data_IF_546159707615
#
_entry.id   IF_546159707615
#
_cell.length_a   1.000
_cell.length_b   1.000
_cell.length_c   1.000
_cell.angle_alpha   90.00
_cell.angle_beta   90.00
_cell.angle_gamma   90.00
#
_symmetry.space_group_name_H-M   'P 1'
#
loop_
_entity.id
_entity.type
_entity.pdbx_description
1 polymer ?
#
# COMPACT_ATOMS: atom_id res chain seq x y z
N UNK A 1 8.19 -14.48 -34.16
CA UNK A 1 8.43 -14.16 -33.60
C UNK A 1 7.89 -13.34 -32.34
N UNK A 2 8.42 -13.53 -31.08
CA UNK A 2 7.71 -13.00 -29.86
C UNK A 2 8.37 -11.76 -29.33
N UNK A 3 7.38 -10.48 -29.11
CA UNK A 3 8.68 -9.37 -28.92
C UNK A 3 7.62 -9.35 -27.14
N UNK A 4 8.73 -8.67 -26.73
CA UNK A 4 8.39 -9.13 -24.80
C UNK A 4 8.76 -7.67 -24.58
N UNK A 5 8.55 -7.26 -23.73
CA UNK A 5 8.88 -5.20 -23.16
C UNK A 5 9.77 -6.37 -21.72
N UNK A 6 11.16 -5.61 -21.77
CA UNK A 6 12.15 -5.94 -21.24
C UNK A 6 11.29 -5.32 -19.50
N UNK A 7 11.66 -5.86 -18.24
CA UNK A 7 10.73 -5.07 -16.93
C UNK A 7 11.98 -3.98 -16.79
N UNK A 8 11.78 -2.64 -16.41
CA UNK A 8 12.39 -1.37 -16.15
C UNK A 8 12.84 -2.08 -14.98
N UNK A 9 13.83 -2.69 -14.77
CA UNK A 9 14.28 -2.98 -13.65
C UNK A 9 16.02 -3.33 -13.97
N UNK A 10 16.99 -2.57 -13.48
CA UNK A 10 18.27 -3.02 -13.35
C UNK A 10 18.53 -4.29 -13.13
N UNK A 11 18.74 -5.46 -13.91
CA UNK A 11 19.24 -6.48 -14.00
C UNK A 11 19.80 -7.36 -14.84
N UNK A 12 20.58 -7.68 -14.76
CA UNK A 12 20.93 -9.20 -15.70
C UNK A 12 20.08 -10.24 -16.17
N UNK A 13 19.49 -10.01 -16.98
CA UNK A 13 18.04 -11.32 -17.12
C UNK A 13 19.38 -12.51 -17.89
N UNK A 14 19.13 -13.36 -17.07
CA UNK A 14 19.67 -14.75 -17.76
C UNK A 14 18.34 -15.68 -18.14
N UNK A 15 18.42 -15.63 -19.50
CA UNK A 15 17.51 -16.58 -20.50
C UNK A 15 17.30 -17.87 -20.83
N UNK A 16 17.01 -18.84 -19.72
CA UNK A 16 17.26 -20.33 -20.00
C UNK A 16 15.74 -20.57 -20.83
N UNK A 17 15.89 -22.04 -21.77
CA UNK A 17 14.59 -22.36 -22.43
C UNK A 17 14.87 -23.71 -22.43
N UNK A 18 13.58 -24.45 -22.54
CA UNK A 18 13.97 -25.63 -22.68
C UNK A 18 12.85 -26.13 -23.36
N UNK A 19 13.32 -26.90 -24.43
CA UNK A 19 12.38 -28.03 -25.25
C UNK A 19 12.05 -29.11 -25.64
N UNK A 20 10.42 -29.56 -25.66
CA UNK A 20 10.20 -31.36 -25.55
C UNK A 20 9.91 -31.12 -26.64
N UNK A 21 10.21 -32.39 -27.01
CA UNK A 21 9.89 -33.09 -28.53
C UNK A 21 9.76 -34.44 -28.20
N UNK A 22 8.22 -34.58 -29.22
CA UNK A 22 7.79 -36.29 -29.07
C UNK A 22 9.14 -37.23 -29.35
N UNK A 23 9.44 -36.99 -30.46
CA UNK A 23 11.01 -37.95 -31.25
C UNK A 23 12.38 -37.95 -30.62
N UNK A 24 12.95 -35.93 -30.20
CA UNK A 24 13.56 -35.64 -29.63
C UNK A 24 13.96 -35.54 -28.00
N UNK A 25 12.66 -36.24 -27.51
CA UNK A 25 13.14 -36.19 -26.06
C UNK A 25 13.06 -34.41 -25.69
N UNK A 26 13.49 -34.16 -24.52
CA UNK A 26 14.02 -33.35 -23.61
C UNK A 26 15.14 -32.32 -24.36
N UNK A 27 15.44 -30.83 -25.10
CA UNK A 27 16.61 -30.03 -24.58
C UNK A 27 16.41 -28.92 -24.18
N UNK A 28 17.83 -28.61 -23.99
CA UNK A 28 17.71 -27.60 -22.77
C UNK A 28 19.17 -26.57 -23.85
N UNK A 29 18.50 -25.51 -24.03
CA UNK A 29 19.16 -24.76 -24.92
C UNK A 29 19.97 -23.14 -24.35
N UNK A 30 20.88 -23.28 -24.78
CA UNK A 30 22.32 -22.16 -24.45
C UNK A 30 21.70 -21.36 -23.36
N UNK A 31 22.30 -20.53 -22.61
CA UNK A 31 21.56 -19.61 -21.70
C UNK A 31 22.23 -18.14 -22.57
N UNK A 32 21.41 -16.98 -22.56
CA UNK A 32 21.36 -16.06 -23.09
C UNK A 32 21.50 -15.21 -21.92
N UNK A 33 22.06 -14.34 -22.06
CA UNK A 33 22.48 -13.31 -21.17
C UNK A 33 22.09 -11.82 -21.35
N UNK A 34 21.38 -10.64 -20.84
CA UNK A 34 20.74 -9.14 -21.63
C UNK A 34 21.04 -8.28 -20.30
N UNK A 35 22.06 -7.63 -20.42
CA UNK A 35 22.06 -6.54 -19.13
C UNK A 35 20.77 -5.37 -19.44
N UNK A 36 19.63 -4.77 -18.84
CA UNK A 36 19.08 -4.04 -18.77
C UNK A 36 19.20 -2.72 -18.40
N UNK A 37 20.82 -2.69 -17.50
CA UNK A 37 20.51 -1.56 -16.70
C UNK A 37 20.82 0.03 -17.27
N UNK A 38 19.85 1.22 -17.11
CA UNK A 38 19.78 2.27 -18.17
C UNK A 38 21.50 2.95 -17.15
N UNK A 39 21.49 3.70 -18.47
CA UNK A 39 22.53 4.89 -18.12
C UNK A 39 22.28 5.77 -16.71
N UNK A 40 21.46 6.23 -16.39
CA UNK A 40 20.86 6.99 -15.08
C UNK A 40 19.52 6.10 -14.77
N UNK A 41 19.69 6.19 -13.83
CA UNK A 41 18.56 5.47 -12.88
C UNK A 41 18.18 6.29 -11.59
N UNK A 42 16.95 6.64 -11.49
CA UNK A 42 16.15 7.33 -9.74
C UNK A 42 15.58 6.50 -9.14
N UNK A 43 15.54 6.41 -8.11
CA UNK A 43 14.99 6.12 -6.72
C UNK A 43 14.48 7.13 -5.89
N UNK A 44 13.24 7.30 -5.49
CA UNK A 44 12.64 7.83 -4.61
C UNK A 44 12.41 6.85 -3.65
N UNK A 45 11.98 7.76 -2.09
CA UNK A 45 12.28 7.39 -0.93
C UNK A 45 11.25 8.58 -0.17
N UNK A 46 10.24 8.19 0.44
CA UNK A 46 9.36 9.17 0.67
C UNK A 46 8.66 8.63 2.07
N UNK A 47 8.13 9.09 3.19
CA UNK A 47 7.24 8.95 4.00
C UNK A 47 5.68 8.07 3.24
N UNK A 48 5.33 7.00 3.21
CA UNK A 48 3.89 6.49 2.83
C UNK A 48 2.71 7.00 3.95
N UNK A 49 2.89 7.91 5.01
CA UNK A 49 1.84 8.84 5.10
C UNK A 49 2.65 9.96 6.12
N UNK A 50 1.83 11.07 5.88
CA UNK A 50 1.70 11.92 6.91
C UNK A 50 0.38 12.49 7.23
N UNK A 51 0.41 13.29 8.50
CA UNK A 51 0.07 14.38 9.12
C UNK A 51 -0.75 15.49 8.64
N UNK A 52 -1.68 16.00 8.61
CA UNK A 52 -2.06 17.21 8.02
C UNK A 52 -1.53 18.53 8.81
N UNK A 53 -0.93 18.87 7.53
CA UNK A 53 -0.05 20.34 8.00
C UNK A 53 1.82 19.56 8.37
N UNK A 54 2.07 18.75 8.06
CA UNK A 54 3.27 18.17 7.91
C UNK A 54 3.90 18.67 6.95
N UNK A 55 5.58 18.50 7.04
CA UNK A 55 6.24 18.95 5.86
C UNK A 55 7.21 17.35 5.72
N UNK A 56 6.92 17.53 4.41
CA UNK A 56 7.57 15.79 4.06
C UNK A 56 9.15 16.02 2.77
N UNK A 57 10.15 15.65 3.21
CA UNK A 57 10.92 15.31 2.14
C UNK A 57 11.03 14.51 1.44
N UNK A 58 11.22 14.51 0.64
CA UNK A 58 11.43 13.22 -0.86
C UNK A 58 13.06 13.33 -1.53
N UNK A 59 13.31 11.96 -0.39
CA UNK A 59 14.95 11.59 -0.68
C UNK A 59 15.09 11.12 -2.28
N UNK A 60 15.89 11.36 -3.29
CA UNK A 60 16.13 11.52 -4.22
C UNK A 60 17.33 11.26 -4.87
N UNK A 61 17.35 9.32 -4.71
CA UNK A 61 18.19 8.64 -5.19
C UNK A 61 18.56 8.70 -6.34
N UNK A 62 19.72 9.09 -7.06
CA UNK A 62 20.67 9.34 -8.74
C UNK A 62 21.48 8.32 -8.70
N UNK A 63 21.74 7.26 -9.72
CA UNK A 63 22.50 6.49 -9.95
C UNK A 63 23.22 6.53 -11.38
N UNK A 64 24.10 6.77 -11.58
CA UNK A 64 25.24 6.74 -13.03
C UNK A 64 25.62 5.74 -13.06
N UNK A 65 25.23 4.64 -13.80
CA UNK A 65 25.54 3.48 -14.53
C UNK A 65 27.12 3.37 -15.20
N UNK A 66 26.91 4.83 -16.18
CA UNK A 66 28.24 5.20 -17.25
C UNK A 66 29.42 5.30 -16.24
N UNK A 67 30.61 5.04 -17.09
CA UNK A 67 31.70 5.69 -16.63
C UNK A 67 31.71 7.55 -16.60
N UNK A 68 31.20 7.80 -17.85
CA UNK A 68 31.38 9.58 -17.72
C UNK A 68 30.48 9.80 -16.82
N UNK A 69 30.50 11.35 -16.40
CA UNK A 69 30.01 12.45 -15.66
C UNK A 69 28.55 12.41 -16.26
N UNK A 70 27.78 12.89 -15.61
CA UNK A 70 26.27 13.39 -16.61
C UNK A 70 25.92 14.45 -15.66
N UNK A 71 25.58 15.32 -16.38
CA UNK A 71 24.59 16.46 -15.86
C UNK A 71 23.26 16.26 -16.26
N UNK A 72 22.11 16.35 -14.54
CA UNK A 72 21.41 15.62 -14.20
C UNK A 72 20.27 16.85 -13.98
N UNK A 73 19.29 17.29 -14.70
CA UNK A 73 18.16 18.08 -13.76
C UNK A 73 17.26 17.28 -13.49
N UNK A 74 16.99 17.49 -12.19
CA UNK A 74 16.40 16.87 -11.51
C UNK A 74 14.81 17.72 -11.02
N UNK A 75 13.84 17.29 -11.62
CA UNK A 75 12.81 18.54 -11.77
C UNK A 75 11.13 17.76 -10.83
N UNK A 76 10.63 18.30 -9.68
CA UNK A 76 9.95 18.58 -8.82
C UNK A 76 8.37 19.19 -9.53
N UNK A 77 7.66 18.35 -10.17
CA UNK A 77 6.48 18.19 -10.83
C UNK A 77 6.03 19.68 -10.02
N UNK A 78 4.99 20.65 -10.01
CA UNK A 78 4.45 21.37 -9.48
C UNK A 78 2.69 20.55 -9.18
N UNK A 79 2.60 20.83 -8.23
CA UNK A 79 0.58 19.98 -8.04
C UNK A 79 0.16 21.18 -7.10
N UNK A 80 -0.93 21.49 -7.05
CA UNK A 80 -2.26 21.78 -6.31
C UNK A 80 -1.80 21.12 -4.91
N UNK A 81 -1.55 20.12 -4.58
CA UNK A 81 -1.62 19.15 -3.38
C UNK A 81 -0.68 19.71 -2.63
N UNK A 82 0.55 20.06 -2.80
CA UNK A 82 1.52 20.58 -2.34
C UNK A 82 2.66 21.75 -2.17
N UNK A 83 3.26 22.04 -1.89
CA UNK A 83 4.16 23.23 -2.27
C UNK A 83 5.64 23.24 -2.35
N UNK A 84 6.90 23.88 -2.84
CA UNK A 84 8.12 23.75 -2.29
C UNK A 84 8.74 24.45 -1.46
N UNK A 85 9.47 24.16 -0.49
CA UNK A 85 10.08 24.35 0.56
C UNK A 85 11.18 25.33 0.03
N UNK A 86 11.42 26.28 0.57
CA UNK A 86 12.50 27.36 -0.39
C UNK A 86 13.86 26.58 0.56
N UNK A 87 15.04 26.23 0.50
CA UNK A 87 16.04 26.25 1.34
C UNK A 87 16.40 27.60 1.12
N UNK A 88 16.78 28.54 2.22
CA UNK A 88 17.79 29.97 2.63
C UNK A 88 19.01 29.70 2.40
N UNK A 89 19.72 30.73 2.36
CA UNK A 89 21.20 30.77 2.38
C UNK A 89 21.24 30.55 3.66
N UNK A 90 22.69 29.48 3.53
CA UNK A 90 23.36 28.52 4.64
C UNK A 90 22.28 27.15 5.00
N UNK A 91 21.83 26.96 3.97
CA UNK A 91 20.60 25.76 4.27
C UNK A 91 19.35 25.80 5.55
N UNK A 92 19.57 27.15 5.59
CA UNK A 92 18.29 27.08 6.75
C UNK A 92 16.97 27.53 6.40
N UNK A 93 15.96 26.77 7.01
CA UNK A 93 14.84 26.58 6.89
C UNK A 93 13.72 26.86 8.06
N UNK A 94 13.17 28.45 8.09
CA UNK A 94 12.03 28.71 9.35
C UNK A 94 11.01 27.12 9.66
N UNK A 95 11.18 26.44 10.68
CA UNK A 95 10.71 24.97 10.82
C UNK A 95 9.31 25.95 10.84
N UNK A 96 7.99 26.92 11.44
CA UNK A 96 7.25 26.92 11.56
C UNK A 96 6.41 27.62 9.89
N UNK A 97 7.04 28.69 9.82
CA UNK A 97 6.69 29.32 8.34
C UNK A 97 7.14 28.89 7.35
N UNK A 98 7.69 27.87 6.35
CA UNK A 98 8.76 28.31 5.36
C UNK A 98 8.14 29.09 4.07
N UNK A 99 9.14 29.46 3.82
CA UNK A 99 9.16 30.27 2.55
C UNK A 99 8.57 28.94 1.27
N UNK A 100 7.40 28.96 0.83
CA UNK A 100 6.69 28.25 -0.18
C UNK A 100 6.43 28.96 -1.28
N UNK A 101 6.30 27.97 -2.47
CA UNK A 101 6.64 28.29 -3.60
C UNK A 101 6.17 27.30 -4.54
N UNK A 102 4.73 27.80 -5.55
CA UNK A 102 4.49 26.69 -6.34
C UNK A 102 5.46 26.80 -7.74
N UNK A 103 4.66 25.65 -8.87
CA UNK A 103 5.23 25.30 -9.90
C UNK A 103 6.48 24.33 -9.91
N UNK A 104 6.99 24.26 -11.22
CA UNK A 104 7.71 23.67 -11.05
C UNK A 104 8.97 24.18 -10.69
N UNK A 105 10.22 22.87 -9.81
CA UNK A 105 10.95 22.90 -8.78
C UNK A 105 12.12 22.54 -9.73
N UNK A 106 13.35 23.07 -10.50
CA UNK A 106 14.17 22.27 -11.25
C UNK A 106 15.83 22.70 -10.36
N UNK A 107 16.29 21.21 -10.59
CA UNK A 107 17.79 21.34 -9.95
C UNK A 107 18.51 20.67 -10.14
N UNK A 108 19.87 21.44 -10.64
CA UNK A 108 20.70 20.37 -11.85
C UNK A 108 22.08 20.40 -10.70
N UNK A 109 22.81 18.80 -11.16
CA UNK A 109 23.87 18.67 -10.64
C UNK A 109 24.36 17.94 -11.31
N UNK A 110 25.54 17.38 -11.17
CA UNK A 110 26.87 16.71 -11.49
C UNK A 110 26.91 15.41 -10.69
N UNK A 111 26.53 14.56 -11.52
CA UNK A 111 26.62 13.48 -11.22
C UNK A 111 28.00 12.62 -11.64
N UNK A 112 29.11 12.06 -10.57
CA UNK A 112 30.36 11.44 -11.39
C UNK A 112 30.02 9.71 -12.36
N UNK A 113 30.87 9.79 -12.49
CA UNK A 113 30.86 8.29 -13.21
C UNK A 113 30.95 6.99 -12.40
N UNK A 114 30.16 5.85 -12.40
CA UNK A 114 29.84 4.86 -11.79
C UNK A 114 29.63 5.58 -10.04
N UNK A 115 29.23 5.85 -10.13
CA UNK A 115 28.61 7.06 -8.71
C UNK A 115 27.21 6.98 -8.55
N UNK A 116 26.89 7.53 -7.34
CA UNK A 116 25.18 7.87 -6.60
C UNK A 116 25.35 9.00 -6.10
N UNK A 117 24.20 10.14 -6.11
CA UNK A 117 24.15 11.18 -5.23
C UNK A 117 22.56 11.13 -4.95
N UNK A 118 22.51 11.84 -3.79
CA UNK A 118 21.19 12.10 -3.09
C UNK A 118 20.51 13.58 -3.33
N UNK A 119 19.49 13.63 -3.42
CA UNK A 119 19.03 15.32 -3.22
C UNK A 119 17.72 15.12 -2.59
N UNK A 120 18.18 15.86 -1.46
CA UNK A 120 16.76 16.04 -0.56
C UNK A 120 15.30 17.20 -1.14
N UNK A 121 14.35 17.04 -1.87
CA UNK A 121 13.39 17.80 -2.37
C UNK A 121 12.69 18.02 -1.33
N UNK A 122 11.98 19.10 -0.22
CA UNK A 122 11.39 19.35 1.19
C UNK A 122 10.14 19.51 0.19
N UNK A 123 8.85 19.25 0.44
CA UNK A 123 7.34 19.66 0.25
C UNK A 123 6.65 20.02 0.87
N UNK A 124 5.73 21.21 1.17
CA UNK A 124 4.95 21.05 2.26
C UNK A 124 3.66 20.75 1.60
N UNK A 125 3.14 20.08 2.31
CA UNK A 125 1.68 19.42 1.62
C UNK A 125 0.41 20.11 2.02
N UNK A 126 -0.26 20.86 0.85
CA UNK A 126 -1.53 21.32 1.20
C UNK A 126 -2.49 20.73 1.51
N UNK A 127 -2.77 19.88 0.71
CA UNK A 127 -4.19 18.70 1.05
C UNK A 127 -3.93 18.39 2.27
N UNK A 128 -5.52 18.28 2.52
CA UNK A 128 -6.38 18.35 4.19
C UNK A 128 -6.49 16.85 4.33
N UNK A 129 -6.94 16.14 3.15
CA UNK A 129 -6.71 14.53 3.41
C UNK A 129 -7.11 13.98 1.80
N UNK A 130 -6.02 12.78 1.94
CA UNK A 130 -6.21 11.40 0.87
C UNK A 130 -5.06 11.34 0.63
N UNK A 131 -5.07 11.09 -0.88
CA UNK A 131 -3.51 10.52 -0.99
C UNK A 131 -3.50 11.92 -2.25
N UNK A 132 -1.54 12.12 -1.86
CA UNK A 132 -0.65 13.13 -2.82
C UNK A 132 -0.04 12.19 -3.45
N UNK A 133 0.02 12.73 -4.62
CA UNK A 133 1.18 11.53 -5.77
C UNK A 133 2.17 13.18 -6.10
N UNK A 134 3.42 13.17 -5.66
CA UNK A 134 4.45 13.53 -6.25
C UNK A 134 5.00 13.18 -7.16
N UNK A 135 5.81 13.85 -8.02
CA UNK A 135 6.15 13.36 -9.25
C UNK A 135 7.36 13.68 -9.86
N UNK A 136 8.68 13.09 -9.50
CA UNK A 136 9.88 14.06 -9.83
C UNK A 136 10.26 13.16 -11.23
N UNK A 137 11.16 14.30 -12.12
CA UNK A 137 11.87 13.88 -13.09
C UNK A 137 13.07 13.74 -12.70
N UNK A 138 14.23 13.36 -13.61
CA UNK A 138 15.28 13.06 -13.64
C UNK A 138 15.58 13.53 -15.15
N UNK A 139 16.70 14.21 -15.72
CA UNK A 139 16.25 14.49 -17.28
C UNK A 139 18.21 14.75 -17.56
N UNK A 140 18.42 13.80 -18.36
CA UNK A 140 20.16 14.04 -18.94
C UNK A 140 19.81 14.23 -20.39
N UNK A 141 21.46 14.75 -20.92
CA UNK A 141 21.68 14.97 -22.11
C UNK A 141 20.87 13.09 -23.21
N UNK A 142 21.42 12.04 -22.05
CA UNK A 142 21.14 10.39 -22.79
C UNK A 142 20.14 9.91 -22.97
N UNK A 143 19.08 10.40 -21.44
CA UNK A 143 17.71 9.96 -21.33
C UNK A 143 17.16 11.30 -20.38
N UNK A 144 16.10 10.22 -19.52
CA UNK A 144 15.24 10.90 -19.08
C UNK A 144 14.12 9.36 -17.67
N UNK A 145 14.35 9.64 -16.76
CA UNK A 145 13.65 8.76 -15.84
C UNK A 145 12.26 10.24 -14.85
N UNK A 146 11.10 8.68 -14.52
CA UNK A 146 10.36 9.63 -14.43
C UNK A 146 9.37 8.69 -12.91
N UNK A 147 10.02 9.05 -11.99
CA UNK A 147 9.23 8.12 -10.67
C UNK A 147 7.96 9.00 -10.22
N UNK A 148 7.25 8.73 -9.23
CA UNK A 148 5.93 8.89 -8.16
C UNK A 148 5.94 8.26 -7.26
N UNK A 149 5.56 9.18 -6.04
CA UNK A 149 5.87 8.68 -4.64
C UNK A 149 4.40 9.25 -4.51
N UNK A 150 3.62 7.48 -3.97
CA UNK A 150 2.42 8.46 -2.85
C UNK A 150 2.04 9.02 -1.80
N UNK A 151 1.95 9.95 -0.87
CA UNK A 151 2.09 10.06 0.06
C UNK A 151 0.51 9.97 0.76
N UNK A 152 -0.06 9.72 2.02
CA UNK A 152 -1.60 9.63 2.05
C UNK A 152 -1.29 10.33 3.05
N UNK A 153 -1.99 11.06 3.65
CA UNK A 153 -2.52 12.69 3.81
C UNK A 153 -3.25 11.86 5.06
N UNK A 154 -3.10 11.40 6.74
CA UNK A 154 -4.19 11.37 7.46
C UNK A 154 -4.56 12.46 8.48
N UNK A 155 -5.86 12.94 8.67
CA UNK A 155 -6.45 13.81 10.13
C UNK A 155 -5.02 13.45 11.10
N UNK A 156 -5.05 14.95 12.37
CA UNK A 156 -5.11 14.49 12.91
C UNK A 156 -5.14 13.98 14.07
N UNK A 157 -4.86 13.75 15.25
CA UNK A 157 -5.82 12.70 16.58
C UNK A 157 -5.65 11.55 16.01
N UNK A 158 -6.49 11.12 17.37
CA UNK A 158 -6.50 9.51 17.26
C UNK A 158 -8.30 8.77 16.28
N UNK A 159 -8.22 7.98 15.69
CA UNK A 159 -9.21 7.54 15.58
C UNK A 159 -10.20 6.92 16.34
N UNK A 160 -10.91 7.31 16.51
CA UNK A 160 -12.23 6.97 17.53
C UNK A 160 -13.27 6.00 16.36
N UNK A 161 -14.01 4.99 16.30
CA UNK A 161 -14.52 4.32 15.80
C UNK A 161 -16.24 4.25 15.99
N UNK A 162 -17.37 4.36 15.78
CA UNK A 162 -18.49 4.10 15.58
C UNK A 162 -19.30 3.14 14.43
N UNK A 163 -20.25 2.19 15.12
CA UNK A 163 -20.59 0.92 14.75
C UNK A 163 -21.79 0.96 15.00
N UNK A 164 -22.25 1.34 13.90
CA UNK A 164 -23.89 1.12 14.25
C UNK A 164 -24.69 -0.01 13.20
N UNK A 165 -25.63 -1.21 13.52
CA UNK A 165 -26.17 -1.82 12.39
C UNK A 165 -27.33 -2.04 12.50
N UNK A 166 -27.91 -2.51 11.50
CA UNK A 166 -29.61 -2.64 12.02
C UNK A 166 -30.33 -3.92 10.77
N UNK A 167 -31.27 -4.99 11.68
CA UNK A 167 -31.38 -5.78 10.51
C UNK A 167 -32.50 -5.67 9.91
N UNK A 168 -32.74 -5.62 8.72
CA UNK A 168 -33.77 -5.13 8.26
C UNK A 168 -34.96 -6.79 7.50
N UNK A 169 -35.79 -6.84 7.52
CA UNK A 169 -36.60 -7.72 7.73
C UNK A 169 -37.89 -6.99 7.06
N UNK A 170 -38.25 -7.84 5.68
CA UNK A 170 -38.92 -8.02 5.05
C UNK A 170 -39.82 -8.76 4.96
N UNK A 171 -40.05 -9.75 5.48
CA UNK A 171 -40.81 -10.81 5.49
C UNK A 171 -42.51 -10.38 5.07
N UNK A 172 -42.71 -9.52 6.19
CA UNK A 172 -44.37 -8.95 6.29
C UNK A 172 -44.64 -7.56 6.27
N UNK A 173 -43.89 -7.19 5.41
CA UNK A 173 -43.86 -5.71 4.94
C UNK A 173 -43.04 -5.10 3.48
N UNK A 174 -43.98 -4.56 2.63
CA UNK A 174 -43.35 -4.11 1.19
C UNK A 174 -42.43 -2.90 1.66
N UNK A 175 -42.55 -2.16 2.98
CA UNK A 175 -41.88 -1.21 3.39
C UNK A 175 -41.51 -0.72 4.40
N UNK A 176 -40.23 -0.82 4.75
CA UNK A 176 -40.18 -0.81 5.99
C UNK A 176 -38.45 0.77 6.21
N UNK A 177 -39.26 1.39 6.81
CA UNK A 177 -38.07 2.34 7.09
C UNK A 177 -37.34 2.40 8.35
N UNK A 178 -36.35 2.21 8.37
CA UNK A 178 -35.11 2.31 9.67
C UNK A 178 -33.90 3.55 9.56
N UNK A 179 -34.13 4.45 10.78
CA UNK A 179 -33.46 5.58 10.90
C UNK A 179 -32.17 5.07 11.89
N UNK A 180 -30.97 5.67 11.15
CA UNK A 180 -29.58 4.88 11.77
C UNK A 180 -29.29 6.01 12.15
N UNK A 181 -28.99 6.51 13.65
CA UNK A 181 -28.58 7.08 13.98
C UNK A 181 -27.48 7.21 14.64
N UNK A 182 -26.35 8.29 14.03
CA UNK A 182 -25.10 8.56 13.70
C UNK A 182 -24.76 9.90 14.79
N UNK A 183 -23.55 9.02 15.62
CA UNK A 183 -23.18 10.18 16.70
C UNK A 183 -22.37 11.20 15.84
N UNK A 184 -22.72 11.89 14.88
CA UNK A 184 -22.19 12.94 14.26
C UNK A 184 -22.13 14.44 15.30
N UNK A 185 -21.34 15.13 15.84
CA UNK A 185 -21.85 16.48 16.11
C UNK A 185 -21.62 17.31 15.19
N UNK A 186 -22.70 18.21 15.40
CA UNK A 186 -22.73 19.20 14.19
C UNK A 186 -21.34 19.91 14.06
N UNK A 187 -20.87 20.66 15.55
CA UNK A 187 -19.89 21.24 15.87
C UNK A 187 -18.59 20.64 16.60
N UNK A 188 -17.08 20.72 16.04
CA UNK A 188 -16.33 19.98 16.71
C UNK A 188 -15.93 21.04 17.98
N UNK A 189 -16.61 22.43 18.16
CA UNK A 189 -16.11 23.26 19.21
C UNK A 189 -16.97 22.96 20.56
N UNK A 190 -16.23 22.92 21.89
CA UNK A 190 -16.92 23.02 23.00
C UNK A 190 -16.61 24.31 23.57
N UNK A 191 -17.66 24.58 24.28
CA UNK A 191 -17.31 25.92 24.33
C UNK A 191 -16.50 26.39 25.44
N UNK A 192 -15.84 26.92 26.23
CA UNK A 192 -14.90 27.62 26.64
C UNK A 192 -14.00 26.13 27.30
N UNK A 193 -13.71 25.07 26.19
CA UNK A 193 -12.53 24.22 26.05
C UNK A 193 -11.44 24.13 25.14
N UNK A 194 -10.03 23.60 25.48
CA UNK A 194 -9.46 23.72 23.71
C UNK A 194 -9.12 22.57 23.48
N UNK A 195 -10.00 21.21 23.95
CA UNK A 195 -9.95 19.87 24.10
C UNK A 195 -11.70 20.13 22.80
N UNK A 196 -11.40 19.66 21.49
CA UNK A 196 -12.50 19.56 20.59
C UNK A 196 -13.06 17.88 20.48
N UNK A 197 -14.55 17.59 19.35
CA UNK A 197 -15.03 16.40 19.69
C UNK A 197 -14.09 15.89 18.80
N UNK A 198 -14.08 16.19 17.55
CA UNK A 198 -13.41 15.43 16.38
C UNK A 198 -12.43 16.71 15.63
N UNK A 199 -12.07 16.49 14.57
CA UNK A 199 -10.72 17.17 13.98
C UNK A 199 -11.73 17.85 13.14
N UNK A 200 -11.55 18.82 12.05
CA UNK A 200 -12.09 19.38 10.83
C UNK A 200 -11.90 18.93 10.14
N UNK A 201 -12.77 18.42 9.14
CA UNK A 201 -12.77 17.51 7.55
C UNK A 201 -12.49 16.35 8.39
N UNK A 202 -11.65 15.32 9.17
CA UNK A 202 -11.41 14.17 9.47
C UNK A 202 -12.94 13.37 9.83
N UNK A 203 -14.20 13.46 9.96
CA UNK A 203 -15.36 12.51 9.89
C UNK A 203 -15.46 12.02 8.66
N UNK A 204 -15.85 10.30 8.46
CA UNK A 204 -16.18 10.04 7.32
C UNK A 204 -16.73 8.51 7.56
N UNK A 205 -17.95 8.22 6.77
CA UNK A 205 -18.85 7.06 7.23
C UNK A 205 -18.84 6.32 5.87
N UNK A 206 -19.02 5.14 6.25
CA UNK A 206 -19.10 4.02 5.13
C UNK A 206 -20.51 3.05 5.90
N UNK A 207 -21.25 3.24 4.47
CA UNK A 207 -22.41 1.97 5.09
C UNK A 207 -22.18 1.03 4.09
N UNK A 208 -22.66 -0.32 4.89
CA UNK A 208 -22.77 -1.47 4.23
C UNK A 208 -23.80 -2.20 4.07
N UNK A 209 -24.66 -2.28 2.86
CA UNK A 209 -25.89 -3.14 2.81
C UNK A 209 -25.52 -4.96 2.83
N UNK A 210 -26.27 -5.88 3.18
CA UNK A 210 -25.83 -7.21 3.23
C UNK A 210 -27.10 -7.63 2.97
N UNK A 211 -27.58 -8.73 2.19
CA UNK A 211 -28.95 -9.19 2.06
C UNK A 211 -28.55 -10.67 2.40
N UNK A 212 -27.59 -10.53 3.37
CA UNK A 212 -27.40 -12.16 4.13
C UNK A 212 -27.26 -11.85 5.37
N UNK A 213 -27.74 -12.37 6.74
CA UNK A 213 -27.24 -12.75 7.72
C UNK A 213 -26.11 -12.79 8.34
N UNK A 214 -25.12 -13.49 7.43
CA UNK A 214 -23.77 -14.24 7.49
C UNK A 214 -22.59 -12.89 7.30
N UNK A 215 -23.52 -11.79 6.38
CA UNK A 215 -22.55 -10.81 6.31
C UNK A 215 -21.76 -10.19 4.46
N UNK A 216 -21.23 -9.96 4.30
CA UNK A 216 -20.50 -10.05 2.80
C UNK A 216 -19.09 -10.55 3.14
N UNK A 217 -19.64 -11.80 2.51
CA UNK A 217 -18.74 -12.64 2.04
C UNK A 217 -17.77 -11.75 0.77
N UNK A 218 -16.57 -12.14 0.47
CA UNK A 218 -15.82 -11.44 -0.22
C UNK A 218 -16.34 -11.67 -1.29
N UNK A 219 -15.60 -11.20 -2.83
CA UNK A 219 -16.12 -11.52 -4.30
C UNK A 219 -15.15 -12.80 -4.14
N UNK A 220 -13.84 -12.70 -3.19
CA UNK A 220 -12.82 -14.16 -3.69
C UNK A 220 -12.98 -15.42 -2.82
N UNK A 221 -14.09 -14.73 -1.79
CA UNK A 221 -14.90 -15.89 -0.75
C UNK A 221 -13.69 -15.88 0.79
N UNK A 222 -12.52 -15.31 0.88
CA UNK A 222 -11.89 -14.99 1.69
C UNK A 222 -12.26 -13.89 2.97
N UNK A 223 -12.02 -14.29 4.50
CA UNK A 223 -12.21 -13.70 5.29
C UNK A 223 -10.65 -13.47 6.44
N UNK A 224 -10.42 -12.55 6.27
CA UNK A 224 -9.06 -12.23 6.96
C UNK A 224 -9.00 -11.51 8.40
N UNK A 225 -8.23 -10.94 9.31
CA UNK A 225 -8.04 -10.48 10.65
C UNK A 225 -7.82 -8.83 9.89
N UNK A 226 -7.14 -8.69 8.76
CA UNK A 226 -6.84 -7.27 8.42
C UNK A 226 -8.10 -6.80 7.99
N UNK A 227 -9.08 -7.31 7.31
CA UNK A 227 -10.49 -7.23 7.01
C UNK A 227 -11.26 -6.88 7.74
N UNK A 228 -11.31 -7.95 8.69
CA UNK A 228 -12.50 -7.95 10.20
C UNK A 228 -12.01 -6.97 11.03
N UNK A 229 -10.83 -6.60 11.45
CA UNK A 229 -10.40 -5.95 12.55
C UNK A 229 -9.59 -4.88 11.60
N UNK A 230 -10.56 -4.43 10.54
CA UNK A 230 -10.00 -2.84 9.44
C UNK A 230 -8.70 -2.45 9.21
N UNK A 231 -7.85 -3.41 9.36
CA UNK A 231 -6.00 -3.23 9.07
C UNK A 231 -5.32 -3.56 10.07
N UNK A 232 -6.02 -4.05 11.02
CA UNK A 232 -5.25 -4.78 12.19
C UNK A 232 -4.44 -5.97 12.06
N UNK A 233 -3.12 -6.20 12.15
CA UNK A 233 -2.37 -7.12 11.73
C UNK A 233 -2.07 -7.79 12.99
N UNK A 234 -2.94 -9.68 13.21
CA UNK A 234 -2.41 -10.47 13.96
C UNK A 234 -1.17 -11.08 13.60
N UNK A 235 0.10 -11.17 14.26
CA UNK A 235 0.98 -11.61 13.51
C UNK A 235 1.76 -13.15 14.58
N UNK A 236 0.64 -13.40 15.72
CA UNK A 236 0.25 -14.50 16.68
C UNK A 236 -0.13 -15.87 15.71
N UNK A 237 0.10 -17.16 16.01
CA UNK A 237 -0.64 -18.68 16.25
C UNK A 237 -2.48 -18.00 15.22
N UNK A 238 -3.09 -17.44 16.69
CA UNK A 238 -4.01 -16.82 16.85
C UNK A 238 -4.56 -16.40 15.52
N UNK A 239 -4.05 -15.74 14.69
CA UNK A 239 -4.28 -14.37 13.54
C UNK A 239 -4.31 -15.48 12.37
N UNK A 240 -3.16 -16.33 12.40
CA UNK A 240 -3.43 -17.30 10.85
C UNK A 240 -4.99 -18.78 11.45
N UNK A 241 -4.90 -18.85 12.79
CA UNK A 241 -6.32 -19.99 12.77
C UNK A 241 -7.55 -18.80 12.61
N UNK A 242 -7.61 -17.39 13.33
CA UNK A 242 -8.78 -16.65 12.58
C UNK A 242 -9.01 -16.54 11.09
N UNK A 243 -8.22 -16.78 10.48
CA UNK A 243 -8.48 -16.36 8.83
C UNK A 243 -8.54 -17.50 8.42
N UNK A 244 -8.19 -19.56 8.99
CA UNK A 244 -8.66 -20.75 8.23
C UNK A 244 -9.75 -20.71 9.07
N UNK A 245 -9.80 -20.56 10.35
CA UNK A 245 -11.25 -20.89 10.82
C UNK A 245 -12.52 -19.86 9.91
N UNK A 246 -12.44 -18.75 9.64
CA UNK A 246 -13.66 -17.76 9.54
C UNK A 246 -14.02 -17.76 8.21
N UNK A 247 -12.49 -18.38 7.20
CA UNK A 247 -12.88 -18.51 5.95
C UNK A 247 -13.34 -19.80 5.70
N UNK A 248 -13.06 -20.91 6.26
CA UNK A 248 -13.46 -22.32 6.15
C UNK A 248 -14.99 -22.08 6.70
N UNK A 249 -15.59 -21.74 7.82
CA UNK A 249 -16.69 -21.65 8.41
C UNK A 249 -17.41 -20.77 6.85
N UNK A 250 -16.89 -19.44 6.58
CA UNK A 250 -17.51 -18.81 5.28
C UNK A 250 -18.01 -19.83 4.25
N UNK A 251 -17.12 -20.43 3.85
CA UNK A 251 -17.15 -21.65 2.75
C UNK A 251 -18.38 -22.59 2.96
N UNK A 252 -18.03 -23.39 3.82
CA UNK A 252 -18.97 -24.29 4.94
C UNK A 252 -20.61 -23.69 4.53
N UNK A 253 -20.50 -22.49 5.23
CA UNK A 253 -22.08 -21.79 5.09
C UNK A 253 -22.46 -21.54 3.67
N UNK A 254 -21.35 -21.07 2.85
CA UNK A 254 -22.00 -21.13 1.31
C UNK A 254 -22.57 -22.67 0.39
N UNK A 255 -21.79 -23.48 0.93
CA UNK A 255 -21.91 -24.84 0.87
C UNK A 255 -23.69 -25.14 1.71
N UNK A 256 -23.37 -25.20 2.70
CA UNK A 256 -24.97 -25.38 3.11
C UNK A 256 -26.15 -24.55 2.61
N UNK A 257 -25.88 -23.60 2.04
CA UNK A 257 -27.10 -22.97 1.33
C UNK A 257 -26.80 -22.95 0.00
N UNK A 258 -26.09 -23.64 -0.59
CA UNK A 258 -26.11 -23.87 -2.70
C UNK A 258 -25.62 -22.86 -3.14
N UNK A 259 -24.86 -21.24 -2.14
CA UNK A 259 -24.47 -20.36 -2.65
C UNK A 259 -23.15 -20.37 -3.24
N UNK A 260 -22.16 -21.29 -3.03
CA UNK A 260 -20.67 -22.06 -2.91
C UNK A 260 -20.78 -22.20 -4.59
N UNK A 261 -19.92 -21.21 -5.21
CA UNK A 261 -19.27 -21.29 -6.66
C UNK A 261 -17.65 -21.69 -6.68
N UNK A 262 -17.41 -23.06 -6.97
CA UNK A 262 -16.21 -23.74 -7.45
C UNK A 262 -15.07 -22.46 -7.82
N UNK A 263 -15.69 -22.35 -9.22
CA UNK A 263 -15.08 -21.47 -9.80
C UNK A 263 -14.41 -20.37 -9.39
N UNK A 264 -15.00 -19.77 -8.37
CA UNK A 264 -14.85 -18.23 -7.47
C UNK A 264 -13.83 -18.90 -6.03
N UNK A 265 -14.22 -20.08 -5.78
CA UNK A 265 -13.44 -20.48 -4.76
C UNK A 265 -12.18 -20.94 -4.81
N UNK A 266 -11.52 -21.05 -5.62
CA UNK A 266 -10.22 -21.74 -5.74
C UNK A 266 -8.94 -20.91 -5.08
N UNK A 267 -9.28 -19.49 -5.50
CA UNK A 267 -8.53 -18.12 -4.47
C UNK A 267 -8.85 -18.87 -3.01
N UNK A 268 -10.14 -18.55 -2.35
CA UNK A 268 -9.70 -19.49 -1.03
C UNK A 268 -9.34 -20.26 -0.62
N UNK A 269 -9.31 -21.55 -1.46
CA UNK A 269 -9.00 -22.99 -1.11
C UNK A 269 -7.34 -22.42 -0.93
N UNK A 270 -7.04 -21.90 -2.51
CA UNK A 270 -5.10 -21.68 -2.16
C UNK A 270 -4.94 -20.78 -0.79
N UNK A 271 -5.86 -19.66 -0.45
CA UNK A 271 -5.55 -19.09 0.76
C UNK A 271 -5.93 -20.01 2.00
N UNK A 272 -6.37 -20.92 2.14
CA UNK A 272 -6.62 -21.84 3.13
C UNK A 272 -5.75 -22.60 3.24
N UNK A 273 -4.95 -23.37 2.32
CA UNK A 273 -3.56 -24.22 2.11
C UNK A 273 -2.29 -23.17 2.50
N UNK A 274 -2.34 -21.85 2.26
CA UNK A 274 -1.16 -21.38 2.76
C UNK A 274 -1.73 -21.03 4.48
N UNK A 275 -2.54 -20.84 4.83
CA UNK A 275 -2.51 -20.40 6.03
C UNK A 275 -2.74 -21.74 6.88
N UNK A 276 -2.95 -23.11 6.85
CA UNK A 276 -2.97 -24.22 7.15
C UNK A 276 -1.37 -24.86 7.09
N UNK A 277 -0.37 -24.22 6.22
CA UNK A 277 0.95 -24.70 5.98
C UNK A 277 1.46 -23.69 6.99
N UNK A 278 0.97 -22.43 7.10
CA UNK A 278 1.78 -21.27 8.20
C UNK A 278 1.41 -22.10 9.73
N UNK A 279 0.36 -22.68 10.10
CA UNK A 279 -0.12 -23.38 11.36
C UNK A 279 0.63 -24.56 11.33
N UNK A 280 0.58 -25.12 10.41
CA UNK A 280 1.48 -26.79 10.57
C UNK A 280 2.68 -26.26 11.00
N UNK A 281 3.92 -25.57 10.31
CA UNK A 281 4.87 -24.33 10.39
C UNK A 281 4.96 -24.16 12.30
N UNK A 282 3.80 -24.08 13.20
CA UNK A 282 4.18 -23.76 14.24
C UNK A 282 3.69 -25.14 15.03
N UNK A 283 3.44 -25.89 14.40
CA UNK A 283 2.97 -27.69 15.03
C UNK A 283 4.66 -28.32 15.76
N UNK A 284 4.76 -28.31 16.78
CA UNK A 284 6.19 -28.49 17.24
C UNK A 284 6.05 -29.49 18.80
N UNK A 285 6.15 -30.62 18.97
CA UNK A 285 6.43 -31.66 19.87
C UNK A 285 5.15 -31.57 20.49
N UNK A 286 3.97 -31.78 19.43
CA UNK A 286 2.94 -32.36 20.03
C UNK A 286 1.69 -31.36 20.31
N UNK A 287 2.57 -29.79 19.98
CA UNK A 287 1.72 -28.47 20.45
C UNK A 287 1.76 -27.75 19.46
N UNK A 288 1.04 -26.26 19.50
CA UNK A 288 1.01 -24.81 18.74
C UNK A 288 1.82 -24.06 19.82
N UNK A 289 2.85 -23.59 18.59
CA UNK A 289 3.54 -22.15 19.21
C UNK A 289 2.91 -20.94 18.80
N UNK A 290 2.73 -20.29 20.00
CA UNK A 290 1.90 -19.06 19.75
C UNK A 290 2.64 -17.78 18.73
N UNK A 291 4.33 -18.21 19.50
CA UNK A 291 5.13 -17.51 17.93
C UNK A 291 5.95 -18.20 17.93
N UNK A 292 7.17 -17.66 16.83
CA UNK A 292 8.48 -19.02 16.39
C UNK A 292 8.86 -19.27 17.33
N UNK A 293 9.41 -18.23 18.20
CA UNK A 293 10.11 -18.41 19.20
C UNK A 293 9.68 -19.16 20.62
N UNK A 294 8.11 -19.00 20.95
CA UNK A 294 7.84 -19.69 21.85
C UNK A 294 7.84 -21.09 22.46
N UNK A 295 7.24 -21.29 23.58
CA UNK A 295 7.32 -22.95 23.62
C UNK A 295 5.82 -23.42 23.30
N UNK A 296 5.50 -24.56 23.41
CA UNK A 296 4.38 -24.97 22.65
C UNK A 296 3.02 -24.69 23.87
N UNK A 297 2.09 -24.03 23.43
CA UNK A 297 1.00 -23.69 24.28
C UNK A 297 0.11 -24.62 24.37
N UNK A 298 -0.96 -24.65 25.29
CA UNK A 298 -1.99 -25.37 25.27
C UNK A 298 -3.31 -24.60 25.41
N UNK A 299 -3.20 -23.45 25.22
CA UNK A 299 -4.45 -22.80 24.94
C UNK A 299 -4.35 -22.33 23.39
#
# INVERSE_FOLDING_TARGET
>A
MVRLKVPNTPANWLMEGYAIHPEHGLMVLPEQSYDSTPPLMMKLEATSFCRRGEQVSVRVHLFNSDEKNLMVMVVLKGNKDYRFINVEENAQVNYHRPRLSAGDHQHLITLRGRSFQEVMMPVAIVKQMGTVIITIYAITQTGRDVRRVKVTVEPEGALVRYHTSVLLDLKNRGTVYEFLDLPIDESPEITRSIIRRYVYGSPNARLAVTGDVFGPVAHDMTVSYTRAFNGRILKSCDGYAFNFGTTLWSLHYLRLTNQLRISKAKKAFDFLNVQLATLLARYKEGGFRMWFASKSSIW
#
